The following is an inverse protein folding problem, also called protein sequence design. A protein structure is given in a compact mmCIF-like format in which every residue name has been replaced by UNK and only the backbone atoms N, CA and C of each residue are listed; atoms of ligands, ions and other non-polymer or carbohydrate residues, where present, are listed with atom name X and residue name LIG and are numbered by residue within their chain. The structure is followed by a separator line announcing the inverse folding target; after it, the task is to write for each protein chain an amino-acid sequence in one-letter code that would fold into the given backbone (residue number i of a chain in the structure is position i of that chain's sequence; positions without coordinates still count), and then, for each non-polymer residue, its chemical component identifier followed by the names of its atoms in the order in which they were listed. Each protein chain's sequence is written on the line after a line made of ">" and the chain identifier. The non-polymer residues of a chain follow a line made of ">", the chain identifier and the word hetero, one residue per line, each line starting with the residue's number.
data_IF_162296864820
#
_entry.id   IF_162296864820
#
_cell.length_a   1.000
_cell.length_b   1.000
_cell.length_c   1.000
_cell.angle_alpha   90.00
_cell.angle_beta   90.00
_cell.angle_gamma   90.00
#
_symmetry.space_group_name_H-M   'P 1'
#
loop_
_entity.id
_entity.type
_entity.pdbx_description
1 polymer ?
#
# COMPACT_ATOMS: atom_id res chain seq x y z
N UNK A 1 -6.79 44.42 74.80
CA UNK A 1 -6.05 44.50 73.35
C UNK A 1 -5.72 43.20 72.50
N UNK A 2 -6.65 42.41 72.16
CA UNK A 2 -6.91 41.42 71.46
C UNK A 2 -6.35 41.27 70.23
N UNK A 3 -5.47 40.39 69.80
CA UNK A 3 -4.59 40.33 68.52
C UNK A 3 -5.10 39.21 67.64
N UNK A 4 -5.83 39.37 66.80
CA UNK A 4 -5.88 38.44 65.76
C UNK A 4 -4.93 37.99 64.76
N UNK A 5 -4.83 36.53 64.72
CA UNK A 5 -4.22 36.59 64.11
C UNK A 5 -4.67 35.30 62.73
N UNK A 6 -4.57 36.16 61.86
CA UNK A 6 -5.07 35.54 60.74
C UNK A 6 -3.92 34.69 60.01
N UNK A 7 -4.41 33.35 59.97
CA UNK A 7 -3.74 31.77 59.05
C UNK A 7 -3.89 31.95 57.90
N UNK A 8 -3.34 32.16 57.06
CA UNK A 8 -3.60 32.47 55.62
C UNK A 8 -2.78 30.71 55.27
N UNK A 9 -4.34 29.93 54.55
CA UNK A 9 -4.26 29.07 54.33
C UNK A 9 -3.37 28.51 52.51
N UNK A 10 -2.59 27.96 52.06
CA UNK A 10 -2.13 27.87 51.13
C UNK A 10 -2.34 26.75 50.66
N UNK A 11 -3.72 26.75 49.79
CA UNK A 11 -4.48 25.65 49.21
C UNK A 11 -3.08 24.84 47.67
N UNK A 12 -2.86 24.14 47.83
CA UNK A 12 -2.10 23.58 46.75
C UNK A 12 -2.30 22.99 46.29
N UNK A 13 -2.64 23.37 44.81
CA UNK A 13 -3.52 22.75 43.51
C UNK A 13 -3.00 21.69 43.19
N UNK A 14 -2.91 20.42 43.36
CA UNK A 14 -2.29 18.72 42.86
C UNK A 14 -2.84 19.10 41.45
N UNK A 15 -1.88 19.46 40.83
CA UNK A 15 -2.04 19.11 38.97
C UNK A 15 -1.71 18.29 38.99
N UNK A 16 -2.82 17.45 38.74
CA UNK A 16 -3.02 16.25 37.94
C UNK A 16 -1.84 16.31 36.58
N UNK A 17 -1.18 15.38 36.13
CA UNK A 17 -0.68 15.52 34.82
C UNK A 17 -1.63 14.85 33.41
N UNK A 18 -1.79 16.19 33.03
CA UNK A 18 -2.69 16.16 31.66
C UNK A 18 -1.58 14.80 31.01
N UNK A 19 -2.06 13.69 30.83
CA UNK A 19 -1.65 12.63 29.49
C UNK A 19 -1.81 13.70 28.09
N UNK A 20 -1.26 13.95 27.92
CA UNK A 20 -0.74 14.44 25.78
C UNK A 20 -1.27 13.02 25.36
N UNK A 21 -2.27 13.10 25.47
CA UNK A 21 -3.25 12.38 24.02
C UNK A 21 -2.56 12.38 22.61
N UNK A 22 -1.17 11.80 22.64
CA UNK A 22 -0.50 11.51 21.11
C UNK A 22 -1.85 11.74 20.09
N UNK A 23 -2.26 13.02 19.33
CA UNK A 23 -3.35 11.98 18.20
C UNK A 23 -2.44 12.37 17.18
N UNK A 24 -2.02 11.16 16.80
CA UNK A 24 -1.67 10.27 16.02
C UNK A 24 -2.47 10.92 14.19
N UNK A 25 -1.44 11.76 13.70
CA UNK A 25 -2.13 12.71 12.70
C UNK A 25 -3.07 11.68 11.67
N UNK A 26 -4.44 10.66 12.17
CA UNK A 26 -4.52 10.40 11.00
C UNK A 26 -4.70 11.17 10.08
N UNK A 27 -4.37 10.95 8.84
CA UNK A 27 -4.61 11.31 7.50
C UNK A 27 -5.71 11.31 6.75
N UNK A 28 -6.31 12.47 6.61
CA UNK A 28 -7.79 12.57 5.99
C UNK A 28 -8.07 11.70 4.34
N UNK A 29 -8.65 10.68 4.25
CA UNK A 29 -8.58 9.51 3.31
C UNK A 29 -9.20 10.80 1.74
N UNK A 30 -8.33 10.53 0.90
CA UNK A 30 -8.32 11.13 -0.21
C UNK A 30 -9.57 10.38 -1.29
N UNK A 31 -10.51 10.26 -0.60
CA UNK A 31 -11.32 10.00 -1.92
C UNK A 31 -11.74 10.92 -3.09
N UNK A 32 -11.36 9.73 -4.32
CA UNK A 32 -11.33 10.37 -5.46
C UNK A 32 -9.64 10.79 -5.89
N UNK A 33 -9.00 10.84 -5.40
CA UNK A 33 -7.43 11.83 -5.70
C UNK A 33 -6.66 10.50 -6.39
N UNK A 34 -7.13 9.33 -6.43
CA UNK A 34 -6.31 8.37 -6.77
C UNK A 34 -7.28 7.13 -7.59
N UNK A 35 -7.88 7.45 -8.81
CA UNK A 35 -8.25 7.14 -9.82
C UNK A 35 -7.38 5.68 -10.75
N UNK A 36 -6.15 5.37 -10.26
CA UNK A 36 -5.29 4.69 -10.67
C UNK A 36 -5.63 3.17 -9.50
N UNK A 37 -5.50 3.24 -8.09
CA UNK A 37 -5.94 2.23 -7.36
C UNK A 37 -6.64 1.49 -7.73
N UNK A 38 -6.16 -0.04 -7.49
CA UNK A 38 -6.36 -1.33 -7.69
C UNK A 38 -6.56 -2.58 -6.55
N UNK A 39 -7.80 -2.92 -5.97
CA UNK A 39 -7.34 -3.88 -4.47
C UNK A 39 -7.49 -5.35 -5.37
N UNK A 40 -6.66 -5.94 -5.30
CA UNK A 40 -6.49 -7.63 -5.48
C UNK A 40 -7.33 -8.25 -4.19
N UNK A 41 -7.96 -9.19 -4.83
CA UNK A 41 -9.10 -9.61 -3.21
C UNK A 41 -8.94 -11.07 -3.88
N UNK A 42 -9.41 -11.97 -3.05
CA UNK A 42 -9.80 -13.54 -2.81
C UNK A 42 -11.75 -13.18 -2.99
N UNK A 43 -12.18 -13.69 -4.02
CA UNK A 43 -13.67 -14.13 -4.55
C UNK A 43 -13.89 -14.89 -3.34
N UNK A 44 -13.00 -15.79 -2.65
CA UNK A 44 -13.41 -17.03 -1.97
C UNK A 44 -12.84 -16.98 -0.72
N UNK A 45 -12.95 -16.08 0.28
CA UNK A 45 -11.97 -16.20 1.04
C UNK A 45 -12.16 -17.35 2.36
N UNK A 46 -11.00 -17.70 2.75
CA UNK A 46 -11.24 -18.97 3.24
C UNK A 46 -11.46 -18.33 4.99
N UNK A 47 -12.29 -19.01 5.33
CA UNK A 47 -12.67 -18.45 6.71
C UNK A 47 -11.75 -19.67 7.74
N UNK A 48 -11.18 -19.03 8.73
CA UNK A 48 -10.56 -19.92 9.66
C UNK A 48 -11.03 -19.58 11.17
N UNK A 49 -10.95 -20.74 11.78
CA UNK A 49 -12.04 -20.25 13.51
C UNK A 49 -11.62 -18.96 14.07
N UNK A 50 -9.89 -18.92 13.68
CA UNK A 50 -9.49 -17.25 14.29
C UNK A 50 -10.47 -16.11 13.84
N UNK A 51 -10.68 -15.96 12.65
CA UNK A 51 -11.14 -15.32 11.76
C UNK A 51 -12.77 -15.43 12.23
N UNK A 52 -13.36 -16.03 12.74
CA UNK A 52 -14.63 -15.96 12.95
C UNK A 52 -15.02 -15.57 14.20
N UNK A 53 -13.99 -15.89 15.28
CA UNK A 53 -13.86 -15.65 16.87
C UNK A 53 -13.32 -13.87 16.94
N UNK A 54 -12.45 -13.39 15.72
CA UNK A 54 -12.02 -12.25 15.56
C UNK A 54 -13.34 -11.02 15.55
N UNK A 55 -14.18 -11.28 14.77
CA UNK A 55 -15.24 -10.71 14.50
C UNK A 55 -14.65 -9.84 12.88
N UNK A 56 -13.81 -10.34 11.81
CA UNK A 56 -13.32 -9.72 11.15
C UNK A 56 -14.33 -9.62 9.96
N UNK A 57 -14.63 -8.77 9.25
CA UNK A 57 -15.54 -8.93 7.86
C UNK A 57 -15.27 -9.59 6.51
N UNK A 58 -15.83 -10.10 5.72
CA UNK A 58 -15.63 -10.50 4.40
C UNK A 58 -14.45 -10.18 3.35
N UNK A 59 -15.14 -8.91 4.06
CA UNK A 59 -14.43 -8.07 2.75
C UNK A 59 -13.04 -8.06 3.75
N UNK A 60 -12.57 -7.67 4.52
CA UNK A 60 -11.57 -7.75 4.95
C UNK A 60 -10.47 -8.57 5.28
N UNK A 61 -11.06 -10.26 5.27
CA UNK A 61 -10.64 -11.89 5.20
C UNK A 61 -10.55 -11.84 3.42
N UNK A 62 -11.12 -10.72 2.37
CA UNK A 62 -10.82 -10.61 1.30
C UNK A 62 -9.90 -10.19 0.55
N UNK A 63 -9.80 -9.16 1.26
CA UNK A 63 -7.99 -8.25 0.64
C UNK A 63 -6.89 -8.94 0.74
N UNK A 64 -6.09 -8.81 -0.11
CA UNK A 64 -4.89 -9.38 0.09
C UNK A 64 -3.91 -8.16 -0.40
N UNK A 65 -4.11 -7.64 -1.56
CA UNK A 65 -2.65 -6.65 -1.72
C UNK A 65 -3.74 -5.73 -2.88
N UNK A 66 -2.93 -4.15 -2.70
CA UNK A 66 -3.34 -3.37 -3.75
C UNK A 66 -2.16 -3.67 -4.87
N UNK A 67 -2.50 -2.46 -5.94
CA UNK A 67 -1.59 -2.29 -7.37
C UNK A 67 -2.02 -0.90 -7.97
N UNK A 68 -1.28 -0.83 -9.13
CA UNK A 68 -1.74 0.28 -9.87
C UNK A 68 -2.67 -0.03 -10.95
N UNK A 69 -3.35 0.65 -11.51
CA UNK A 69 -3.88 0.28 -12.92
C UNK A 69 -2.77 1.68 -13.91
N UNK A 70 -2.18 1.01 -14.76
CA UNK A 70 -1.49 1.31 -15.62
C UNK A 70 -2.07 1.83 -17.46
N UNK A 71 -2.81 1.04 -17.21
CA UNK A 71 -3.76 1.11 -18.76
C UNK A 71 -4.90 0.20 -18.60
N UNK A 72 -5.68 0.46 -19.93
CA UNK A 72 -7.14 -0.10 -19.80
C UNK A 72 -7.66 -0.88 -19.34
N UNK A 73 -6.51 -2.14 -19.42
CA UNK A 73 -6.96 -3.54 -18.40
C UNK A 73 -5.77 -4.12 -18.30
N UNK A 74 -4.54 -3.37 -17.73
CA UNK A 74 -3.88 -3.82 -16.99
C UNK A 74 -3.19 -3.56 -15.54
N UNK A 75 -3.46 -4.27 -14.69
CA UNK A 75 -2.76 -3.81 -13.30
C UNK A 75 -1.59 -4.29 -13.04
N UNK A 76 -0.50 -2.89 -12.76
CA UNK A 76 0.77 -3.24 -12.04
C UNK A 76 0.74 -3.78 -10.35
N UNK A 77 1.72 -4.88 -10.14
CA UNK A 77 1.58 -5.27 -8.76
C UNK A 77 2.23 -5.58 -8.24
N UNK A 78 2.70 -6.43 -7.14
CA UNK A 78 4.20 -7.19 -6.87
C UNK A 78 3.75 -8.47 -7.05
N UNK A 79 4.88 -9.15 -7.47
CA UNK A 79 4.65 -10.91 -7.59
C UNK A 79 4.08 -11.51 -6.56
N UNK A 80 4.32 -11.36 -5.21
CA UNK A 80 4.11 -11.82 -3.76
C UNK A 80 2.50 -12.12 -3.60
N UNK A 81 1.55 -11.15 -4.54
CA UNK A 81 0.29 -10.96 -4.47
C UNK A 81 -0.50 -11.83 -5.58
N UNK A 82 0.07 -12.03 -6.46
CA UNK A 82 -0.76 -13.12 -7.56
C UNK A 82 0.19 -14.38 -8.29
N UNK A 83 -0.67 -15.41 -8.56
CA UNK A 83 0.11 -16.74 -8.84
C UNK A 83 -1.31 -17.17 -9.47
N UNK A 84 -0.94 -18.94 -10.15
CA UNK A 84 -1.78 -19.42 -10.89
C UNK A 84 -2.97 -20.12 -10.20
N UNK A 85 -2.28 -20.15 -9.00
CA UNK A 85 -3.65 -20.88 -7.74
C UNK A 85 -4.37 -19.37 -7.68
N UNK A 86 -3.74 -18.52 -7.13
CA UNK A 86 -4.76 -17.89 -6.39
C UNK A 86 -5.90 -17.33 -7.66
N UNK A 87 -5.34 -17.40 -9.10
CA UNK A 87 -6.75 -17.05 -10.04
C UNK A 87 -7.29 -18.15 -9.93
N UNK A 88 -6.91 -19.27 -10.20
CA UNK A 88 -8.03 -20.17 -9.82
C UNK A 88 -8.80 -20.68 -8.99
N UNK A 89 -8.18 -20.38 -7.36
CA UNK A 89 -9.13 -19.90 -6.49
C UNK A 89 -10.27 -18.20 -6.41
N UNK A 90 -10.18 -17.90 -7.78
CA UNK A 90 -11.37 -16.59 -7.98
C UNK A 90 -10.48 -15.27 -7.09
N UNK A 91 -9.50 -15.52 -7.66
CA UNK A 91 -9.22 -13.84 -6.95
C UNK A 91 -9.52 -12.78 -7.98
N UNK A 92 -9.59 -12.02 -8.20
CA UNK A 92 -10.18 -10.60 -8.62
C UNK A 92 -9.40 -9.24 -8.70
N UNK A 93 -9.92 -8.32 -9.50
CA UNK A 93 -9.21 -6.71 -9.45
C UNK A 93 -10.81 -6.10 -9.12
N UNK A 94 -10.22 -5.22 -8.47
CA UNK A 94 -12.13 -4.05 -8.24
C UNK A 94 -10.87 -2.69 -8.74
N UNK A 95 -11.63 -2.19 -8.78
CA UNK A 95 -11.27 -0.71 -9.38
C UNK A 95 -12.20 0.33 -9.07
N UNK A 96 -11.71 1.85 -8.85
CA UNK A 96 -13.25 2.57 -8.64
C UNK A 96 -13.75 2.81 -7.00
N UNK A 97 -12.63 2.51 -6.05
CA UNK A 97 -13.53 2.12 -5.45
C UNK A 97 -12.75 2.66 -3.90
N UNK A 98 -13.17 3.66 -2.86
CA UNK A 98 -12.57 3.97 -1.95
C UNK A 98 -12.81 3.42 -0.84
N UNK A 99 -14.13 2.74 -0.83
CA UNK A 99 -14.47 1.78 0.69
C UNK A 99 -14.38 0.32 0.43
N UNK A 100 -13.80 -0.21 1.02
CA UNK A 100 -13.77 -1.64 1.13
C UNK A 100 -14.70 -2.54 1.57
N UNK A 101 -15.83 -1.83 2.34
CA UNK A 101 -17.06 -2.97 3.09
C UNK A 101 -18.17 -2.62 2.43
N UNK A 102 -18.25 -2.21 1.56
CA UNK A 102 -19.55 -1.64 0.73
C UNK A 102 -19.33 -1.97 -0.73
N UNK A 103 -20.63 -1.61 -1.33
CA UNK A 103 -20.69 -2.24 -2.96
C UNK A 103 -19.70 -1.25 -3.68
N UNK A 104 -18.88 -0.10 -3.29
CA UNK A 104 -18.16 0.48 -4.08
C UNK A 104 -17.05 0.46 -5.49
N UNK A 105 -17.03 0.34 -6.38
CA UNK A 105 -15.99 0.22 -7.33
C UNK A 105 -16.60 -1.17 -8.20
N UNK A 106 -15.85 -1.16 -9.15
CA UNK A 106 -16.04 -2.86 -10.37
C UNK A 106 -15.28 -3.28 -10.56
N UNK A 107 -15.64 -4.52 -10.32
CA UNK A 107 -15.08 -6.23 -9.92
C UNK A 107 -14.91 -6.37 -11.65
N UNK A 108 -13.91 -6.93 -11.90
CA UNK A 108 -13.12 -7.75 -12.86
C UNK A 108 -12.65 -9.21 -12.69
N UNK A 109 -12.65 -9.59 -13.84
CA UNK A 109 -11.98 -11.18 -13.60
C UNK A 109 -10.55 -11.53 -14.43
N UNK A 110 -9.40 -11.81 -13.48
CA UNK A 110 -8.39 -12.17 -13.66
C UNK A 110 -8.19 -13.11 -14.84
N UNK A 111 -7.64 -12.85 -16.11
CA UNK A 111 -7.24 -14.01 -17.23
C UNK A 111 -6.07 -14.32 -17.44
N UNK A 112 -5.18 -13.56 -16.81
CA UNK A 112 -3.61 -13.61 -17.10
C UNK A 112 -3.07 -12.67 -16.27
N UNK A 113 -1.91 -13.09 -16.02
CA UNK A 113 -1.12 -12.64 -15.25
C UNK A 113 0.96 -12.92 -15.80
N UNK A 114 1.79 -11.75 -15.41
CA UNK A 114 3.02 -12.26 -16.14
C UNK A 114 3.70 -11.59 -15.03
N UNK A 115 4.27 -12.46 -14.69
CA UNK A 115 5.21 -12.11 -13.22
C UNK A 115 6.77 -12.32 -13.71
N UNK A 116 7.46 -11.52 -13.30
CA UNK A 116 9.07 -11.34 -13.70
C UNK A 116 9.75 -12.81 -13.27
N UNK A 117 10.66 -13.58 -14.51
CA UNK A 117 10.79 -14.97 -14.28
C UNK A 117 12.47 -14.98 -13.18
N UNK A 118 12.77 -13.57 -12.60
CA UNK A 118 13.54 -13.67 -11.68
C UNK A 118 13.42 -13.86 -10.11
N UNK A 119 11.96 -13.52 -10.17
CA UNK A 119 11.03 -13.17 -8.42
C UNK A 119 11.55 -14.07 -8.01
N UNK A 120 12.15 -13.77 -6.49
CA UNK A 120 12.71 -14.60 -5.52
C UNK A 120 11.96 -14.01 -3.87
N UNK A 121 10.75 -15.01 -3.59
CA UNK A 121 10.20 -14.63 -2.56
C UNK A 121 11.07 -14.61 -1.24
N UNK A 122 12.11 -15.64 -1.36
CA UNK A 122 13.17 -15.71 0.00
C UNK A 122 13.94 -14.71 -0.01
N UNK A 123 14.39 -13.53 -1.36
CA UNK A 123 14.90 -12.61 -1.10
C UNK A 123 14.05 -11.20 -1.17
N UNK A 124 13.57 -11.37 -1.60
CA UNK A 124 12.32 -10.12 -2.42
C UNK A 124 12.97 -9.60 -3.32
N UNK A 125 13.54 -10.27 -4.29
CA UNK A 125 13.82 -9.74 -5.55
C UNK A 125 13.37 -9.89 -6.95
N UNK A 126 12.74 -8.75 -7.61
CA UNK A 126 12.14 -9.30 -8.72
C UNK A 126 10.67 -8.97 -8.55
N UNK A 127 10.27 -8.51 -7.26
CA UNK A 127 8.90 -8.71 -6.69
C UNK A 127 7.87 -7.89 -7.80
N UNK A 128 8.17 -8.04 -8.74
CA UNK A 128 6.68 -7.43 -10.05
C UNK A 128 5.92 -8.45 -10.66
N UNK A 129 4.92 -7.94 -10.93
CA UNK A 129 3.74 -8.67 -11.91
C UNK A 129 2.67 -7.64 -12.53
N UNK A 130 2.53 -8.23 -13.42
CA UNK A 130 0.96 -7.38 -14.64
C UNK A 130 0.22 -8.38 -14.60
N UNK A 131 -0.72 -7.83 -14.27
CA UNK A 131 -2.41 -8.53 -14.34
C UNK A 131 -3.19 -7.93 -15.28
N UNK A 132 -3.64 -9.03 -16.42
CA UNK A 132 -4.39 -8.47 -17.20
C UNK A 132 -5.76 -9.13 -16.34
N UNK A 133 -6.73 -8.16 -16.81
CA UNK A 133 -8.23 -8.25 -16.49
C UNK A 133 -9.29 -7.98 -17.62
N UNK A 134 -10.69 -8.96 -17.62
CA UNK A 134 -11.61 -8.78 -18.47
C UNK A 134 -12.74 -8.56 -17.65
N UNK A 135 -14.14 -8.11 -18.05
CA UNK A 135 -15.07 -7.97 -17.51
C UNK A 135 -15.90 -9.21 -17.54
N UNK A 136 -17.06 -9.98 -16.84
CA UNK A 136 -17.18 -11.23 -17.03
C UNK A 136 -18.67 -10.68 -15.90
N UNK A 137 -19.95 -12.03 -15.99
CA UNK A 137 -20.61 -11.29 -15.52
C UNK A 137 -21.29 -11.22 -14.47
N UNK A 138 -20.18 -10.72 -13.23
CA UNK A 138 -20.50 -9.92 -12.32
C UNK A 138 -19.98 -8.35 -12.18
N UNK A 139 -19.28 -8.57 -13.74
CA UNK A 139 -19.05 -6.86 -13.57
C UNK A 139 -19.92 -6.02 -13.73
N UNK A 140 -20.24 -4.96 -12.97
CA UNK A 140 -21.12 -4.19 -12.82
C UNK A 140 -20.35 -2.09 -13.13
N UNK A 141 -20.48 -2.24 -14.21
CA UNK A 141 -20.09 -0.44 -14.66
C UNK A 141 -20.64 0.59 -13.41
N UNK A 142 -21.87 0.38 -13.45
CA UNK A 142 -22.19 1.48 -12.45
C UNK A 142 -22.21 1.84 -11.21
N UNK A 143 -21.31 0.64 -10.65
CA UNK A 143 -20.58 1.08 -9.55
C UNK A 143 -19.18 1.71 -9.66
N UNK A 144 -18.71 2.03 -10.34
CA UNK A 144 -17.21 2.86 -10.78
C UNK A 144 -17.42 4.41 -10.22
N UNK A 145 -16.62 3.97 -9.32
CA UNK A 145 -15.88 5.42 -8.85
C UNK A 145 -14.70 6.28 -10.71
N UNK A 146 -14.02 6.66 -10.05
CA UNK A 146 -13.07 7.67 -11.16
C UNK A 146 -12.15 6.48 -11.20
N UNK A 147 -11.62 5.91 -12.70
CA UNK A 147 -10.88 5.10 -13.13
C UNK A 147 -10.15 5.68 -13.72
N UNK A 148 -8.66 6.18 -14.04
CA UNK A 148 -7.29 6.63 -14.97
C UNK A 148 -6.25 5.85 -14.51
N UNK A 149 -5.73 5.12 -15.36
CA UNK A 149 -4.74 4.55 -15.55
C UNK A 149 -3.26 5.58 -15.30
N UNK A 150 -2.73 5.76 -14.08
CA UNK A 150 -1.28 6.37 -13.86
C UNK A 150 -0.33 6.15 -15.22
N UNK A 151 0.83 7.37 -15.09
CA UNK A 151 1.58 6.81 -15.84
C UNK A 151 2.48 6.66 -15.39
N UNK A 152 3.35 6.05 -16.18
CA UNK A 152 4.67 5.31 -15.05
C UNK A 152 6.05 6.46 -15.52
N UNK A 153 6.61 6.43 -14.13
CA UNK A 153 7.34 7.68 -13.93
C UNK A 153 8.86 7.36 -14.96
N UNK A 154 9.57 8.42 -16.43
CA UNK A 154 10.19 8.37 -17.23
C UNK A 154 11.68 8.89 -17.03
N UNK A 155 11.68 9.79 -15.76
CA UNK A 155 12.46 10.72 -15.05
C UNK A 155 13.50 9.39 -14.77
N UNK A 156 14.96 10.81 -14.42
CA UNK A 156 16.26 10.01 -14.25
C UNK A 156 15.86 9.37 -12.68
N UNK A 157 16.47 8.22 -11.92
CA UNK A 157 16.23 7.65 -10.81
C UNK A 157 16.14 8.46 -9.61
N UNK A 158 15.01 8.28 -9.21
CA UNK A 158 15.11 9.29 -7.87
C UNK A 158 16.08 8.87 -6.92
N UNK A 159 16.50 10.11 -6.40
CA UNK A 159 17.47 10.68 -5.18
C UNK A 159 16.85 10.17 -4.20
N UNK A 160 17.44 10.45 -3.17
CA UNK A 160 17.02 10.10 -1.35
C UNK A 160 17.04 11.84 -1.13
N UNK A 161 15.62 12.37 -0.67
CA UNK A 161 14.77 13.57 -0.40
C UNK A 161 14.07 14.36 -0.89
N UNK A 162 13.63 13.15 -1.83
CA UNK A 162 12.03 13.38 -2.77
C UNK A 162 11.14 13.14 -1.99
N UNK A 163 10.02 13.88 -2.27
CA UNK A 163 8.62 13.65 -1.71
C UNK A 163 8.13 12.81 -2.50
N UNK A 164 7.08 11.83 -2.16
CA UNK A 164 6.53 10.66 -2.57
C UNK A 164 5.16 10.07 -1.63
N UNK A 165 3.86 9.46 -2.18
CA UNK A 165 3.10 8.84 -1.07
C UNK A 165 2.44 7.88 -1.61
N UNK A 166 2.39 7.13 -0.77
CA UNK A 166 1.35 5.50 -1.21
C UNK A 166 -0.02 5.78 -0.67
N UNK A 167 -0.34 4.96 -1.59
CA UNK A 167 -2.30 4.98 -0.99
C UNK A 167 -2.47 3.02 -0.73
N UNK A 168 -3.67 3.12 -0.07
CA UNK A 168 -3.69 1.73 0.35
C UNK A 168 -5.00 1.19 1.33
N UNK A 169 -5.61 0.24 1.38
CA UNK A 169 -6.08 -0.21 2.60
C UNK A 169 -5.63 -0.96 3.35
N UNK A 170 -4.22 -1.02 3.85
CA UNK A 170 -3.05 -1.49 4.93
C UNK A 170 -3.83 -1.06 6.07
N UNK A 171 -2.89 -1.97 7.08
CA UNK A 171 -3.23 -1.73 8.66
C UNK A 171 -2.52 -0.40 9.21
N UNK A 172 -3.42 0.01 9.85
CA UNK A 172 -2.32 1.05 10.64
C UNK A 172 -1.49 0.85 11.91
N UNK A 173 -1.72 -0.48 12.04
CA UNK A 173 -0.61 -1.04 13.49
C UNK A 173 -0.31 -2.36 13.05
N UNK A 174 0.88 -2.27 13.68
CA UNK A 174 1.22 -4.13 13.58
C UNK A 174 0.95 -5.56 14.30
N UNK A 175 -0.09 -5.03 15.42
CA UNK A 175 -1.05 -5.49 16.08
C UNK A 175 -1.60 -7.19 15.32
N UNK A 176 -0.77 -8.14 15.99
CA UNK A 176 -1.62 -9.34 15.05
C UNK A 176 -3.39 -9.24 15.82
N UNK A 177 -3.86 -9.50 14.46
CA UNK A 177 -5.49 -9.21 14.18
C UNK A 177 -6.20 -8.08 14.23
N UNK A 178 -5.28 -6.82 13.80
CA UNK A 178 -6.06 -5.54 13.34
C UNK A 178 -6.10 -6.32 11.84
N UNK A 179 -7.57 -5.85 11.63
CA UNK A 179 -7.78 -5.62 10.44
C UNK A 179 -7.33 -4.59 9.29
N UNK A 180 -7.69 -4.74 8.39
CA UNK A 180 -7.49 -3.49 7.57
C UNK A 180 -8.21 -2.37 7.44
N UNK A 181 -8.05 -1.37 6.57
CA UNK A 181 -8.58 -0.50 6.45
C UNK A 181 -9.72 -0.34 5.79
N UNK A 182 -11.15 -0.10 5.44
CA UNK A 182 -12.16 -0.22 4.65
C UNK A 182 -12.10 1.12 4.05
N UNK A 183 -11.72 2.45 4.43
CA UNK A 183 -11.35 3.57 3.95
C UNK A 183 -10.19 3.36 3.12
N UNK A 184 -9.80 3.99 1.47
CA UNK A 184 -8.17 3.95 1.08
C UNK A 184 -8.09 5.07 1.65
N UNK A 185 -6.45 5.08 2.35
CA UNK A 185 -5.89 5.82 2.87
C UNK A 185 -4.79 6.28 2.12
N UNK A 186 -4.48 7.48 2.33
CA UNK A 186 -2.60 8.20 2.01
C UNK A 186 -1.86 7.84 2.81
N UNK A 187 -0.37 7.80 2.78
CA UNK A 187 0.48 8.00 3.78
C UNK A 187 1.33 8.60 2.51
N UNK A 188 2.33 10.05 3.80
CA UNK A 188 2.95 10.64 2.44
C UNK A 188 4.33 10.56 3.12
N UNK A 189 5.23 10.23 2.13
CA UNK A 189 6.30 9.65 2.24
C UNK A 189 7.44 10.38 1.59
N UNK A 190 9.19 10.23 2.37
CA UNK A 190 10.05 10.63 1.43
C UNK A 190 11.16 9.17 1.07
N UNK A 191 11.94 9.71 0.04
CA UNK A 191 13.10 9.06 -0.23
C UNK A 191 13.91 9.00 0.40
N UNK A 192 14.77 7.81 0.70
CA UNK A 192 15.61 7.63 1.44
C UNK A 192 17.04 6.78 1.12
N UNK A 193 18.22 6.88 1.58
CA UNK A 193 18.86 6.06 1.23
C UNK A 193 18.75 4.39 1.76
N UNK A 194 18.83 3.40 1.54
CA UNK A 194 18.59 1.94 2.29
C UNK A 194 19.28 1.90 3.30
N UNK A 195 20.70 2.47 2.70
CA UNK A 195 22.53 1.99 3.73
C UNK A 195 22.08 2.42 4.67
N UNK A 196 21.22 3.69 5.16
CA UNK A 196 21.12 4.18 6.35
C UNK A 196 20.25 3.59 7.13
N UNK A 197 19.46 2.49 7.04
CA UNK A 197 19.11 1.42 8.06
C UNK A 197 19.93 -0.07 7.78
N UNK A 198 20.35 -0.21 9.00
CA UNK A 198 21.57 -1.71 9.26
C UNK A 198 20.98 -2.63 8.53
N UNK A 199 19.53 -3.12 8.22
CA UNK A 199 19.05 -4.32 7.97
C UNK A 199 18.72 -4.18 6.09
N UNK A 200 18.76 -2.70 5.83
CA UNK A 200 18.67 -2.62 4.64
C UNK A 200 20.18 -2.56 3.60
N UNK A 201 21.02 -2.83 3.87
CA UNK A 201 22.66 -2.71 3.32
C UNK A 201 22.53 -3.11 2.27
N UNK A 202 22.07 -4.74 2.12
CA UNK A 202 22.02 -5.45 0.75
C UNK A 202 20.74 -5.46 -0.14
N UNK A 203 19.82 -3.68 0.04
CA UNK A 203 18.88 -4.23 -0.92
C UNK A 203 19.76 -3.62 -2.22
N UNK A 204 19.22 -4.45 -3.18
CA UNK A 204 19.54 -4.30 -4.52
C UNK A 204 19.54 -2.75 -5.17
N UNK A 205 20.10 -1.99 -6.15
CA UNK A 205 19.93 -1.08 -6.69
C UNK A 205 18.85 -0.53 -7.36
N UNK A 206 18.06 -1.60 -7.70
CA UNK A 206 16.46 -1.43 -8.56
C UNK A 206 15.40 -1.56 -7.30
N UNK A 207 15.74 -1.34 -5.87
CA UNK A 207 14.83 -1.25 -5.35
C UNK A 207 15.20 0.01 -4.47
N UNK A 208 14.04 0.96 -4.17
CA UNK A 208 14.22 2.23 -3.37
C UNK A 208 13.75 2.10 -1.70
N UNK A 209 14.27 2.97 -1.02
CA UNK A 209 13.58 3.46 0.22
C UNK A 209 12.86 4.33 0.51
N UNK A 210 11.85 4.45 1.64
CA UNK A 210 10.90 5.58 1.96
C UNK A 210 10.58 5.24 3.17
N UNK A 211 10.29 6.64 4.20
CA UNK A 211 9.80 6.58 5.08
C UNK A 211 9.10 8.21 5.51
N UNK A 212 8.39 8.00 6.67
CA UNK A 212 8.13 9.54 7.17
C UNK A 212 8.69 10.69 6.50
N UNK A 213 7.83 11.84 6.58
CA UNK A 213 8.67 13.01 5.22
C UNK A 213 9.33 13.71 6.61
N UNK A 214 9.22 13.60 7.74
CA UNK A 214 9.77 14.61 8.94
C UNK A 214 10.86 13.52 10.28
N UNK A 215 12.10 13.95 10.52
CA UNK A 215 12.67 12.86 11.54
C UNK A 215 11.02 12.86 12.98
N UNK A 216 11.22 11.50 13.20
CA UNK A 216 10.55 10.99 14.49
C UNK A 216 8.99 10.82 13.59
N UNK A 217 8.52 10.57 12.54
CA UNK A 217 7.38 10.26 11.93
C UNK A 217 7.55 9.32 11.29
N UNK A 218 7.01 8.21 11.97
CA UNK A 218 7.19 6.84 11.74
C UNK A 218 6.12 6.03 10.84
N UNK A 219 5.26 7.30 10.03
CA UNK A 219 4.79 6.92 8.30
C UNK A 219 5.13 5.95 7.67
N UNK A 220 4.41 4.85 7.27
CA UNK A 220 5.06 3.85 6.18
C UNK A 220 3.76 2.82 5.61
N UNK A 221 3.73 2.46 4.78
CA UNK A 221 3.54 1.40 4.02
C UNK A 221 3.17 0.34 5.00
N UNK A 222 2.00 -0.47 4.96
CA UNK A 222 1.73 -1.97 5.83
C UNK A 222 1.34 -3.08 5.61
N UNK A 223 1.32 -4.32 6.08
CA UNK A 223 0.08 -5.33 5.52
C UNK A 223 -1.12 -5.47 5.09
N UNK A 224 -0.92 -5.67 3.57
CA UNK A 224 -2.09 -5.31 2.88
C UNK A 224 -1.82 -3.86 1.70
N UNK A 225 -0.72 -3.11 1.87
CA UNK A 225 -0.42 -2.45 0.42
C UNK A 225 0.37 -2.80 0.16
N UNK A 226 0.95 -4.02 -0.04
CA UNK A 226 1.80 -4.73 -1.03
C UNK A 226 1.42 -4.68 -2.53
N UNK A 227 1.90 -4.20 -3.34
CA UNK A 227 1.85 -4.12 -5.02
C UNK A 227 1.11 -3.13 -5.09
N UNK A 228 0.58 -2.00 -4.29
CA UNK A 228 0.32 -0.93 -4.09
C UNK A 228 1.10 0.51 -5.18
N UNK A 229 0.79 1.38 -4.95
CA UNK A 229 1.20 2.40 -5.86
C UNK A 229 2.77 3.37 -4.58
N UNK A 230 3.63 3.56 -5.32
CA UNK A 230 4.52 4.31 -4.82
C UNK A 230 4.03 5.74 -6.25
N UNK A 231 3.77 6.94 -5.88
CA UNK A 231 3.45 8.01 -6.72
C UNK A 231 4.54 9.22 -6.35
N UNK A 232 5.06 9.68 -7.23
CA UNK A 232 5.61 11.04 -7.06
C UNK A 232 4.95 12.02 -6.41
N UNK A 233 4.99 12.54 -5.42
CA UNK A 233 4.22 14.07 -5.40
C UNK A 233 4.48 15.34 -6.24
N UNK A 234 3.45 16.07 -6.76
CA UNK A 234 3.52 16.88 -7.35
C UNK A 234 2.23 16.91 -8.43
N UNK A 235 2.71 18.18 -9.45
CA UNK A 235 1.80 18.52 -10.00
C UNK A 235 0.66 17.28 -10.86
N UNK A 236 1.40 16.42 -11.30
CA UNK A 236 0.99 15.18 -12.08
C UNK A 236 1.52 13.98 -11.31
N UNK A 237 0.66 13.19 -11.11
CA UNK A 237 1.16 12.02 -10.55
C UNK A 237 1.36 10.85 -11.43
N UNK A 238 2.95 10.37 -10.95
CA UNK A 238 3.56 9.30 -11.66
C UNK A 238 4.06 8.31 -10.52
N UNK A 239 3.55 6.79 -11.46
CA UNK A 239 4.20 5.78 -10.45
C UNK A 239 5.94 5.52 -10.69
N UNK A 240 6.37 5.79 -9.53
CA UNK A 240 7.64 5.68 -8.91
C UNK A 240 8.28 4.24 -8.80
N UNK A 241 7.37 3.51 -8.02
CA UNK A 241 7.40 2.08 -7.31
C UNK A 241 6.56 0.88 -7.09
N UNK A 242 6.10 0.38 -6.42
CA UNK A 242 5.13 -0.60 -5.89
C UNK A 242 6.08 -1.23 -4.63
N UNK A 243 4.89 -1.23 -4.02
CA UNK A 243 5.13 -1.59 -2.47
C UNK A 243 5.51 -3.04 -2.53
N UNK A 244 6.75 -3.51 -1.92
CA UNK A 244 7.54 -4.75 -2.08
C UNK A 244 7.17 -4.91 -0.80
N UNK A 245 8.34 -4.85 0.38
CA UNK A 245 8.37 -5.53 1.52
C UNK A 245 9.03 -4.06 2.79
N UNK A 246 9.26 -4.81 3.77
CA UNK A 246 9.84 -3.30 5.05
C UNK A 246 10.18 -4.36 6.07
N UNK A 247 10.89 -4.41 7.33
CA UNK A 247 10.95 -5.16 8.35
C UNK A 247 9.92 -3.85 9.46
N UNK A 248 8.61 -4.55 9.70
CA UNK A 248 7.74 -3.85 10.42
C UNK A 248 7.16 -2.47 9.81
N UNK A 249 6.11 -1.80 10.67
CA UNK A 249 5.24 -0.72 9.56
C UNK A 249 5.30 0.13 11.05
N UNK A 250 5.48 1.57 10.86
CA UNK A 250 5.66 2.60 11.70
C UNK A 250 6.58 2.41 12.87
N UNK A 251 7.52 2.21 12.17
CA UNK A 251 8.90 2.16 13.22
C UNK A 251 9.87 3.42 12.64
N UNK A 252 10.48 4.15 13.45
CA UNK A 252 11.35 5.31 13.63
C UNK A 252 12.66 4.59 13.17
N UNK A 253 13.06 3.27 13.23
CA UNK A 253 14.43 2.52 12.85
C UNK A 253 13.91 1.46 11.30
N UNK A 254 12.84 2.02 10.75
CA UNK A 254 12.73 1.57 9.53
C UNK A 254 12.31 2.12 8.29
N UNK A 255 11.98 1.81 7.21
CA UNK A 255 11.36 2.09 6.25
C UNK A 255 11.24 1.47 5.27
N UNK A 256 9.60 1.52 4.67
CA UNK A 256 9.38 0.76 3.41
C UNK A 256 10.47 0.49 2.11
N UNK A 257 10.31 -0.71 1.74
CA UNK A 257 11.10 -1.24 0.49
C UNK A 257 10.16 -1.46 -0.78
N UNK A 258 10.79 -0.61 -1.78
CA UNK A 258 9.77 -0.67 -3.25
C UNK A 258 11.11 -0.92 -4.12
N UNK A 259 9.97 -1.22 -5.06
CA UNK A 259 10.40 -1.99 -6.46
C UNK A 259 10.98 -0.11 -7.03
N UNK A 260 11.42 0.16 -8.02
CA UNK A 260 12.11 1.25 -8.65
C UNK A 260 11.17 0.88 -10.08
N UNK A 261 10.29 1.49 -10.29
CA UNK A 261 9.65 1.86 -11.70
C UNK A 261 10.26 3.07 -12.29
N UNK A 262 11.29 3.95 -11.43
CA UNK A 262 11.90 4.99 -12.57
C UNK A 262 13.66 4.17 -12.58
N UNK A 263 13.44 2.94 -12.54
CA UNK A 263 14.35 2.27 -13.46
C UNK A 263 13.80 1.86 -14.88
N UNK A 264 14.91 1.79 -15.74
CA UNK A 264 14.51 1.98 -17.28
C UNK A 264 14.07 0.57 -17.41
N UNK A 265 15.15 -0.50 -16.69
CA UNK A 265 15.10 -2.26 -16.72
C UNK A 265 13.73 -2.64 -16.90
N UNK A 266 12.80 -2.03 -15.59
CA UNK A 266 11.30 -1.97 -15.26
C UNK A 266 10.55 -1.61 -16.24
N UNK A 267 10.48 -0.27 -16.48
CA UNK A 267 9.49 -0.23 -17.64
C UNK A 267 9.57 -1.03 -19.17
N UNK A 268 10.97 -1.13 -19.12
CA UNK A 268 10.81 -1.89 -20.61
C UNK A 268 10.64 -3.75 -20.18
N UNK A 269 10.73 -4.14 -19.31
CA UNK A 269 10.01 -4.91 -18.79
C UNK A 269 8.44 -5.18 -18.94
N UNK A 270 7.65 -4.05 -18.40
CA UNK A 270 6.37 -3.78 -18.40
C UNK A 270 5.80 -3.69 -19.49
N UNK A 271 6.45 -2.97 -20.65
CA UNK A 271 6.06 -2.61 -21.59
C UNK A 271 6.39 -4.27 -22.52
N UNK A 272 6.80 -4.90 -22.36
CA UNK A 272 7.49 -6.54 -22.86
C UNK A 272 6.38 -7.49 -22.38
N UNK A 273 5.79 -7.36 -21.20
CA UNK A 273 5.35 -8.38 -20.54
C UNK A 273 3.67 -7.61 -21.00
N UNK A 274 3.13 -6.38 -21.23
CA UNK A 274 1.90 -6.25 -22.10
C UNK A 274 1.77 -6.67 -23.32
N UNK A 275 2.81 -6.63 -24.40
CA UNK A 275 2.80 -7.30 -25.31
C UNK A 275 3.09 -8.73 -25.72
N UNK A 276 2.98 -9.10 -25.12
CA UNK A 276 3.85 -10.68 -24.51
C UNK A 276 2.66 -11.76 -25.04
N UNK A 277 3.07 -12.64 -25.85
CA UNK A 277 2.04 -13.64 -25.79
C UNK A 277 0.76 -14.40 -25.13
N UNK A 278 -0.33 -14.62 -24.95
CA UNK A 278 -1.14 -14.39 -23.84
C UNK A 278 -1.02 -15.96 -22.86
N UNK A 279 -0.15 -16.76 -23.91
CA UNK A 279 0.05 -18.06 -23.32
C UNK A 279 1.72 -17.60 -21.86
N UNK A 280 2.33 -16.30 -21.97
CA UNK A 280 3.46 -16.42 -21.23
C UNK A 280 3.22 -15.63 -19.93
N UNK A 281 3.47 -16.31 -19.20
CA UNK A 281 2.82 -16.40 -17.52
C UNK A 281 4.20 -15.88 -16.89
N UNK A 282 5.28 -15.93 -17.27
CA UNK A 282 6.79 -15.34 -16.42
C UNK A 282 7.37 -14.78 -18.00
N UNK A 283 8.72 -13.69 -17.71
CA UNK A 283 9.06 -13.27 -18.34
C UNK A 283 10.35 -12.49 -17.76
N UNK A 284 11.16 -12.44 -18.23
CA UNK A 284 12.56 -11.89 -17.67
C UNK A 284 12.74 -10.11 -18.72
#
# INVERSE_FOLDING_TARGET
>A
MLMLLLAFALAVQDAEPQEAAEQSQQQEGTTGATPWQAQIYSGRPVWTKEDMESGRDGWDLAHKCGGSLIAKDWVLTAAHCINQARIDNGHRVRLGADYLDNDEGVTYRIDRMVRHADWNQKLHTYDIALIHFVADDETDDSKAGPVEAIPLYDGPPLEAGVDVYATGWGQLDEKKGSGFQSELTSVDLKTVDCSDYPQYQNVPDYQLCATGRTPGDDADTCTGDSGGPLVLDGDKPELVGVVNWGEGCYREDSAGVYLRIDNEHFRDWVARAMASDPSVSELR
#
